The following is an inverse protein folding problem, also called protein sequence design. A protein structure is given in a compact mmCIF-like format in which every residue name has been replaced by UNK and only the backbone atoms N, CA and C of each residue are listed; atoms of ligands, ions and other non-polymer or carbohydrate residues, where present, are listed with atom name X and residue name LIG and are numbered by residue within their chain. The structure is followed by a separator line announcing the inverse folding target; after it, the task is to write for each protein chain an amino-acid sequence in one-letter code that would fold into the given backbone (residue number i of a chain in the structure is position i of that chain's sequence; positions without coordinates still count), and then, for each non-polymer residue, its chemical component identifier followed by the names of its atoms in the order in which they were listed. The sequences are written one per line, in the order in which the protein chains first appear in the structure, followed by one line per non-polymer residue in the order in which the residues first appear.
data_IF_157937281800
#
_entry.id   IF_157937281800
#
_cell.length_a   1.000
_cell.length_b   1.000
_cell.length_c   1.000
_cell.angle_alpha   90.00
_cell.angle_beta   90.00
_cell.angle_gamma   90.00
#
_symmetry.space_group_name_H-M   'P 1'
#
loop_
_entity.id
_entity.type
_entity.pdbx_description
1 polymer ?
#
# COMPACT_ATOMS: atom_id res chain seq x y z
N UNK A 1 -7.54 -7.39 -9.51
CA UNK A 1 -7.75 -6.41 -11.11
C UNK A 1 -8.15 -7.43 -12.06
N UNK A 2 -8.55 -6.97 -13.41
CA UNK A 2 -8.47 -7.89 -14.28
C UNK A 2 -7.24 -7.74 -14.73
N UNK A 3 -6.07 -8.90 -15.29
CA UNK A 3 -5.14 -8.94 -15.75
C UNK A 3 -4.68 -8.92 -17.30
N UNK A 4 -5.96 -9.09 -18.00
CA UNK A 4 -6.52 -8.81 -19.52
C UNK A 4 -5.85 -7.62 -20.05
N UNK A 5 -4.52 -7.20 -20.30
CA UNK A 5 -4.40 -6.10 -20.65
C UNK A 5 -5.02 -5.59 -22.25
N UNK A 6 -6.14 -6.50 -23.26
CA UNK A 6 -6.62 -6.12 -23.71
C UNK A 6 -8.01 -5.70 -23.17
N UNK A 7 -8.72 -5.68 -22.17
CA UNK A 7 -9.58 -5.77 -21.26
C UNK A 7 -10.02 -3.90 -20.88
N UNK A 8 -10.84 -3.08 -20.92
CA UNK A 8 -11.31 -1.91 -20.53
C UNK A 8 -11.36 -2.19 -18.86
N UNK A 9 -11.75 -3.00 -18.33
CA UNK A 9 -11.16 -3.48 -16.83
C UNK A 9 -9.78 -3.70 -16.61
N UNK A 10 -8.76 -3.89 -17.17
CA UNK A 10 -7.53 -3.33 -16.87
C UNK A 10 -6.96 -2.72 -16.15
N UNK A 11 -6.35 -3.01 -15.05
CA UNK A 11 -5.94 -2.65 -13.55
C UNK A 11 -6.73 -2.05 -12.79
N UNK A 12 -8.34 -1.88 -13.46
CA UNK A 12 -9.35 -1.71 -12.27
C UNK A 12 -9.89 -2.44 -11.30
N UNK A 13 -9.55 -1.47 -9.82
CA UNK A 13 -9.64 -2.39 -8.87
C UNK A 13 -10.38 -2.81 -8.54
N UNK A 14 -10.79 -3.95 -7.77
CA UNK A 14 -12.32 -4.75 -7.42
C UNK A 14 -12.96 -3.80 -6.12
N UNK A 15 -12.01 -3.19 -5.11
CA UNK A 15 -12.29 -2.37 -4.40
C UNK A 15 -13.67 -1.26 -4.47
N UNK A 16 -12.76 -0.30 -5.55
CA UNK A 16 -13.37 0.88 -6.30
C UNK A 16 -14.25 0.41 -7.36
N UNK A 17 -14.10 -0.37 -8.03
CA UNK A 17 -15.16 -0.85 -9.33
C UNK A 17 -15.58 -1.72 -8.76
N UNK A 18 -16.40 -2.13 -7.89
CA UNK A 18 -17.25 -3.87 -7.11
C UNK A 18 -18.28 -3.94 -8.48
N UNK A 19 -18.62 -3.22 -9.09
CA UNK A 19 -20.06 -3.40 -10.21
C UNK A 19 -19.14 -4.03 -11.25
N UNK A 20 -18.31 -3.72 -11.75
CA UNK A 20 -17.46 -4.32 -12.68
C UNK A 20 -17.06 -5.90 -12.95
N UNK A 21 -17.41 -6.30 -11.28
CA UNK A 21 -17.02 -8.08 -11.23
C UNK A 21 -18.12 -8.70 -10.64
N UNK A 22 -18.09 -9.76 -10.38
CA UNK A 22 -18.95 -10.78 -9.91
C UNK A 22 -18.07 -11.55 -8.73
N UNK A 23 -18.46 -11.26 -7.89
CA UNK A 23 -17.54 -12.42 -6.71
C UNK A 23 -17.98 -13.87 -6.89
N UNK A 24 -17.02 -14.91 -6.91
CA UNK A 24 -17.28 -15.84 -7.04
C UNK A 24 -16.43 -16.97 -6.45
N UNK A 25 -17.38 -17.85 -5.02
CA UNK A 25 -16.18 -18.58 -4.24
C UNK A 25 -15.17 -18.43 -4.02
N UNK A 26 -13.89 -19.19 -3.48
CA UNK A 26 -12.91 -18.82 -2.86
C UNK A 26 -11.31 -19.79 -2.90
N UNK A 27 -10.56 -19.18 -3.13
CA UNK A 27 -9.14 -19.98 -3.24
C UNK A 27 -8.85 -19.69 -1.74
N UNK A 28 -9.26 -21.56 -0.58
CA UNK A 28 -8.90 -21.15 0.58
C UNK A 28 -9.38 -20.05 1.43
N UNK A 29 -9.04 -19.22 2.25
CA UNK A 29 -10.03 -18.40 2.43
C UNK A 29 -9.85 -17.08 1.51
N UNK A 30 -9.42 -17.09 0.21
CA UNK A 30 -9.64 -15.83 -0.35
C UNK A 30 -10.51 -15.65 -1.55
N UNK A 31 -11.06 -14.66 -2.06
CA UNK A 31 -12.31 -14.29 -2.49
C UNK A 31 -11.76 -14.61 -3.69
N UNK A 32 -12.47 -15.36 -5.12
CA UNK A 32 -11.96 -15.37 -6.38
C UNK A 32 -13.43 -14.35 -7.17
N UNK A 33 -12.68 -13.38 -7.85
CA UNK A 33 -13.38 -12.54 -8.78
C UNK A 33 -13.18 -12.90 -10.31
N UNK A 34 -14.79 -12.79 -11.06
CA UNK A 34 -14.44 -12.48 -12.35
C UNK A 34 -15.02 -11.38 -12.57
N UNK A 35 -14.08 -11.33 -13.62
CA UNK A 35 -14.47 -9.52 -15.05
C UNK A 35 -15.39 -9.89 -15.78
N UNK A 36 -16.72 -8.92 -15.96
CA UNK A 36 -17.94 -8.63 -16.50
C UNK A 36 -17.73 -8.79 -17.77
N UNK A 37 -17.01 -8.33 -18.01
CA UNK A 37 -16.20 -7.53 -19.44
C UNK A 37 -16.12 -8.97 -20.43
N UNK A 38 -14.68 -9.01 -20.17
CA UNK A 38 -13.62 -10.40 -20.28
C UNK A 38 -13.76 -11.58 -20.23
N UNK A 39 -14.65 -12.00 -19.24
CA UNK A 39 -15.19 -13.21 -18.34
C UNK A 39 -13.27 -13.83 -17.57
N UNK A 40 -11.95 -13.04 -17.45
CA UNK A 40 -11.30 -12.99 -16.86
C UNK A 40 -11.49 -13.80 -15.05
N UNK A 41 -10.61 -14.49 -14.68
CA UNK A 41 -10.92 -14.43 -13.52
C UNK A 41 -9.43 -14.52 -12.63
N UNK A 42 -9.71 -13.75 -11.43
CA UNK A 42 -8.36 -13.74 -10.44
C UNK A 42 -8.86 -13.91 -9.15
N UNK A 43 -7.80 -14.12 -8.41
CA UNK A 43 -8.28 -14.25 -7.06
C UNK A 43 -7.91 -12.57 -6.02
N UNK A 44 -8.49 -12.26 -5.46
CA UNK A 44 -7.86 -11.02 -4.28
C UNK A 44 -7.21 -11.63 -3.39
N UNK A 45 -5.62 -11.43 -3.79
CA UNK A 45 -4.65 -11.52 -2.74
C UNK A 45 -4.95 -11.37 -1.13
N UNK A 46 -5.86 -11.02 -0.94
CA UNK A 46 -5.88 -9.83 0.40
C UNK A 46 -7.25 -9.78 1.28
N UNK A 47 -8.33 -10.32 0.60
CA UNK A 47 -9.66 -11.03 0.84
C UNK A 47 -9.24 -11.96 2.35
N UNK A 48 -8.79 -12.69 2.37
CA UNK A 48 -8.37 -13.76 3.32
C UNK A 48 -7.53 -13.01 4.18
N UNK A 49 -7.63 -13.93 5.71
CA UNK A 49 -6.82 -13.43 6.71
C UNK A 49 -5.73 -13.41 6.86
N UNK A 50 -5.04 -12.18 7.44
CA UNK A 50 -3.23 -12.30 7.53
C UNK A 50 -2.90 -13.10 8.64
N UNK A 51 -2.51 -14.19 8.41
CA UNK A 51 -1.74 -15.14 9.35
C UNK A 51 -0.60 -14.83 10.30
N UNK A 52 -0.28 -14.14 9.19
CA UNK A 52 1.26 -13.23 10.49
C UNK A 52 0.74 -12.33 10.93
N UNK A 53 -0.40 -11.70 11.31
CA UNK A 53 -0.74 -10.32 11.81
C UNK A 53 0.03 -10.05 13.46
N UNK A 54 -0.14 -11.24 14.10
CA UNK A 54 0.71 -10.91 15.56
C UNK A 54 2.26 -10.60 15.34
N UNK A 55 2.63 -11.14 14.35
CA UNK A 55 4.03 -11.13 14.06
C UNK A 55 4.38 -9.63 13.44
N UNK A 56 3.66 -9.34 12.36
CA UNK A 56 3.91 -7.93 11.91
C UNK A 56 4.03 -7.03 13.17
N UNK A 57 2.37 -7.13 13.67
CA UNK A 57 2.53 -6.07 14.67
C UNK A 57 3.18 -5.82 15.77
N UNK A 58 4.05 -7.11 16.26
CA UNK A 58 5.01 -7.08 17.54
C UNK A 58 6.58 -6.23 16.23
N UNK A 59 6.83 -6.89 14.94
CA UNK A 59 7.94 -6.18 14.14
C UNK A 59 7.56 -4.92 13.91
N UNK A 60 6.19 -4.16 14.01
CA UNK A 60 6.19 -2.90 13.89
C UNK A 60 6.32 -2.34 15.24
N UNK A 61 5.58 -2.64 16.26
CA UNK A 61 6.18 -1.78 17.99
C UNK A 61 7.27 -1.76 17.69
N UNK A 62 8.30 -2.97 17.24
CA UNK A 62 10.17 -2.43 17.49
C UNK A 62 10.25 -1.15 16.73
N UNK A 63 9.76 -1.29 15.00
CA UNK A 63 10.67 -0.29 14.55
C UNK A 63 10.06 1.23 15.03
N UNK A 64 8.96 1.41 15.64
CA UNK A 64 8.39 2.93 15.98
C UNK A 64 8.82 2.45 17.28
N UNK A 65 9.56 1.86 17.95
CA UNK A 65 10.45 2.36 19.21
C UNK A 65 11.63 2.95 18.99
N UNK A 66 11.83 2.64 17.57
CA UNK A 66 13.24 3.08 17.20
C UNK A 66 14.58 2.18 16.90
N UNK A 67 14.63 0.86 17.18
CA UNK A 67 15.39 -0.33 17.31
C UNK A 67 15.85 -0.16 15.96
N UNK A 68 17.12 -0.77 15.99
CA UNK A 68 17.57 -0.64 14.63
C UNK A 68 17.62 -2.13 13.96
N UNK A 69 17.39 -1.90 12.76
CA UNK A 69 17.44 -3.81 11.53
C UNK A 69 17.87 -5.01 12.18
N UNK A 70 19.34 -4.59 12.86
CA UNK A 70 19.95 -5.66 13.13
C UNK A 70 19.42 -6.02 14.57
N UNK A 71 18.73 -5.15 15.96
CA UNK A 71 18.12 -5.42 16.80
C UNK A 71 17.01 -6.54 16.64
N UNK A 72 16.16 -5.70 15.78
CA UNK A 72 14.62 -6.25 15.65
C UNK A 72 15.21 -7.35 14.75
N UNK A 73 15.65 -8.20 13.82
CA UNK A 73 16.29 -9.12 12.89
C UNK A 73 16.52 -9.86 14.47
N UNK A 74 17.44 -9.50 15.61
CA UNK A 74 17.67 -10.43 16.44
C UNK A 74 16.75 -10.66 17.74
N UNK A 75 16.10 -10.12 18.09
CA UNK A 75 14.38 -9.70 19.09
C UNK A 75 13.80 -11.20 17.95
N UNK A 76 13.17 -11.02 16.82
CA UNK A 76 12.21 -11.79 16.29
C UNK A 76 13.29 -13.33 15.85
N UNK A 77 14.44 -13.19 15.89
CA UNK A 77 14.94 -14.47 15.21
C UNK A 77 15.07 -14.86 13.81
N UNK A 78 14.74 -13.77 12.74
CA UNK A 78 14.60 -13.79 11.42
C UNK A 78 15.99 -12.91 10.93
N UNK A 79 16.35 -13.31 9.71
CA UNK A 79 16.84 -12.73 8.84
C UNK A 79 16.93 -11.46 8.29
N UNK A 80 17.82 -10.66 7.48
CA UNK A 80 17.09 -9.16 6.82
C UNK A 80 16.16 -9.20 5.90
N UNK A 81 16.40 -10.25 4.85
CA UNK A 81 15.77 -10.29 3.74
C UNK A 81 14.14 -10.79 4.27
N UNK A 82 13.43 -11.75 5.68
CA UNK A 82 12.17 -11.46 5.83
C UNK A 82 11.53 -10.82 6.23
N UNK A 83 12.91 -9.60 7.22
CA UNK A 83 12.70 -8.30 8.00
C UNK A 83 11.69 -7.40 6.74
N UNK A 84 12.75 -7.24 5.58
CA UNK A 84 12.22 -6.32 4.63
C UNK A 84 10.63 -6.84 3.98
N UNK A 85 10.57 -8.11 3.31
CA UNK A 85 9.91 -9.06 3.26
C UNK A 85 8.26 -8.73 3.67
N UNK A 86 8.33 -8.73 4.93
CA UNK A 86 7.23 -8.85 5.83
C UNK A 86 7.11 -6.94 6.01
N UNK A 87 7.62 -5.50 5.79
CA UNK A 87 7.55 -4.47 5.85
C UNK A 87 6.97 -4.37 4.50
N UNK A 88 7.08 -4.93 3.66
CA UNK A 88 6.42 -5.04 2.15
C UNK A 88 5.58 -4.99 2.54
N UNK A 89 4.69 -6.23 2.81
CA UNK A 89 3.67 -6.68 2.80
C UNK A 89 3.26 -5.82 3.29
N UNK A 90 3.42 -5.41 4.66
CA UNK A 90 2.30 -4.46 5.79
C UNK A 90 2.13 -3.24 4.81
N UNK A 91 3.29 -3.32 4.41
CA UNK A 91 3.09 -1.53 3.41
C UNK A 91 2.43 -1.93 2.24
N UNK A 92 2.26 -2.46 1.59
CA UNK A 92 1.03 -3.17 0.69
C UNK A 92 -0.31 -3.64 0.65
N UNK A 93 -0.13 -3.63 2.55
CA UNK A 93 -1.74 -4.21 2.52
C UNK A 93 -2.10 -2.46 3.36
N UNK A 94 -1.79 -1.40 3.66
CA UNK A 94 -1.64 -0.55 4.42
C UNK A 94 -2.64 0.07 2.85
N UNK A 95 -1.87 0.27 2.06
CA UNK A 95 -1.63 1.09 0.72
C UNK A 95 -2.72 0.35 -0.04
N UNK A 96 -3.07 -0.48 -0.29
CA UNK A 96 -4.86 -0.60 -0.47
C UNK A 96 -5.82 -0.49 -0.09
N UNK A 97 -5.46 -0.36 1.48
CA UNK A 97 -6.96 0.36 2.25
C UNK A 97 -6.85 1.61 1.89
N UNK A 98 -5.73 2.18 1.50
CA UNK A 98 -5.99 3.98 1.64
C UNK A 98 -6.17 3.94 0.16
N UNK A 99 -5.88 2.90 -0.69
CA UNK A 99 -6.89 3.44 -1.82
C UNK A 99 -8.17 3.27 -2.21
N UNK A 100 -8.50 3.17 -1.19
CA UNK A 100 -10.55 3.13 -1.23
C UNK A 100 -10.41 4.22 -0.73
N UNK A 101 -10.02 5.42 0.28
CA UNK A 101 -10.04 6.29 0.75
C UNK A 101 -9.64 7.02 -0.20
N UNK A 102 -8.37 7.29 -1.05
CA UNK A 102 -8.06 7.99 -1.78
C UNK A 102 -9.03 8.29 -3.08
N UNK A 103 -9.55 6.73 -3.42
CA UNK A 103 -11.31 6.65 -4.54
C UNK A 103 -12.38 8.14 -4.01
N UNK A 104 -12.57 7.49 -2.62
CA UNK A 104 -13.46 8.13 -2.45
C UNK A 104 -12.74 9.92 -1.92
N UNK A 105 -11.62 10.42 -1.96
CA UNK A 105 -11.11 11.75 -1.79
C UNK A 105 -11.23 12.42 -3.28
N UNK A 106 -10.43 10.99 -4.35
CA UNK A 106 -10.91 12.09 -5.39
C UNK A 106 -12.60 12.41 -6.04
N UNK A 107 -13.36 11.66 -5.75
CA UNK A 107 -14.60 11.49 -5.93
C UNK A 107 -15.67 12.41 -5.71
N UNK A 108 -15.00 13.21 -4.22
CA UNK A 108 -16.27 13.92 -3.82
C UNK A 108 -16.04 15.25 -4.07
N UNK A 109 -15.40 16.10 -4.45
CA UNK A 109 -15.41 17.12 -4.81
C UNK A 109 -14.89 17.32 -6.48
N UNK A 110 -15.47 17.91 -7.17
CA UNK A 110 -15.41 18.76 -8.26
C UNK A 110 -14.14 19.99 -8.28
N UNK A 111 -13.75 20.28 -7.31
CA UNK A 111 -12.16 20.82 -7.27
C UNK A 111 -11.59 20.93 -5.84
N UNK A 112 -10.27 20.54 -6.51
CA UNK A 112 -9.16 20.06 -5.72
C UNK A 112 -7.98 21.61 -5.22
N UNK A 113 -7.68 21.70 -3.85
CA UNK A 113 -6.64 22.55 -3.68
C UNK A 113 -5.36 21.77 -3.30
N UNK A 114 -4.30 21.67 -3.81
CA UNK A 114 -3.26 20.95 -3.34
C UNK A 114 -1.94 21.48 -3.25
N UNK A 115 -1.37 21.32 -1.89
CA UNK A 115 -0.12 21.96 -1.53
C UNK A 115 1.16 20.55 -1.56
N UNK A 116 2.46 21.02 -1.65
CA UNK A 116 3.05 19.95 -1.65
C UNK A 116 4.45 20.49 -0.98
N UNK A 117 5.36 20.17 -0.43
CA UNK A 117 6.46 20.67 0.75
C UNK A 117 7.40 19.14 0.90
N UNK A 118 8.49 19.65 1.13
CA UNK A 118 9.46 18.78 0.98
C UNK A 118 10.57 19.21 2.58
N UNK A 119 11.21 18.23 2.56
CA UNK A 119 12.35 18.30 3.95
C UNK A 119 13.23 17.32 3.42
N UNK A 120 14.77 17.59 3.74
CA UNK A 120 15.67 16.80 4.40
C UNK A 120 15.39 15.66 5.34
N UNK A 121 15.50 14.14 4.89
CA UNK A 121 15.02 13.23 5.69
C UNK A 121 16.13 13.11 6.53
N UNK A 122 17.28 13.47 6.44
CA UNK A 122 18.30 13.42 7.58
C UNK A 122 19.41 14.84 7.69
N UNK A 123 18.89 15.90 8.20
CA UNK A 123 19.33 17.12 7.56
C UNK A 123 20.55 16.98 8.07
N UNK A 124 21.27 16.17 8.68
CA UNK A 124 22.46 16.08 9.38
C UNK A 124 23.67 15.05 7.95
N UNK A 125 22.91 14.43 7.26
CA UNK A 125 23.80 13.59 6.26
C UNK A 125 23.75 14.01 5.27
N UNK A 126 24.51 14.85 4.24
CA UNK A 126 25.27 14.45 2.95
C UNK A 126 24.65 13.45 1.83
N UNK A 127 23.59 13.07 1.96
CA UNK A 127 22.99 12.13 1.28
C UNK A 127 22.04 12.44 0.12
N UNK A 128 21.47 14.15 0.71
CA UNK A 128 20.60 14.26 -0.72
C UNK A 128 19.57 13.63 -0.57
N UNK A 129 19.15 12.88 0.34
CA UNK A 129 17.36 12.30 0.81
C UNK A 129 16.50 13.03 1.37
N UNK A 130 15.64 13.53 0.29
CA UNK A 130 14.46 14.22 0.24
C UNK A 130 13.22 13.46 0.88
N UNK A 131 11.96 13.91 1.98
CA UNK A 131 11.04 13.38 2.22
C UNK A 131 9.99 14.58 1.04
N UNK A 132 8.84 14.15 -0.12
CA UNK A 132 8.19 14.81 -0.67
C UNK A 132 7.34 14.57 -0.08
N UNK A 133 6.24 15.53 0.06
CA UNK A 133 4.71 15.08 0.18
C UNK A 133 3.60 16.36 -0.52
N UNK A 134 2.86 15.92 -1.07
CA UNK A 134 1.57 16.08 -1.50
C UNK A 134 -0.08 15.77 -0.51
N UNK A 135 -0.76 16.78 -0.63
CA UNK A 135 -1.78 16.65 0.38
C UNK A 135 -2.88 18.34 0.02
N UNK A 136 -3.58 17.91 0.38
CA UNK A 136 -4.96 19.02 0.42
C UNK A 136 -4.50 19.80 1.07
N UNK A 137 -5.01 21.14 0.65
CA UNK A 137 -4.59 22.12 1.62
C UNK A 137 -5.08 22.85 2.84
N UNK A 138 -6.65 22.49 3.27
CA UNK A 138 -7.20 22.38 4.35
C UNK A 138 -7.67 21.51 4.72
N UNK A 139 -7.23 20.36 4.78
CA UNK A 139 -7.92 18.96 5.59
C UNK A 139 -6.56 18.23 6.22
N UNK A 140 -5.20 18.71 5.56
CA UNK A 140 -4.18 17.89 5.91
C UNK A 140 -4.31 16.70 5.45
N UNK A 141 -5.11 16.00 4.58
CA UNK A 141 -5.36 14.80 3.86
C UNK A 141 -3.88 14.58 2.75
N UNK A 142 -2.91 13.65 3.65
CA UNK A 142 -2.03 13.31 2.12
C UNK A 142 -2.38 12.33 1.26
N UNK A 143 -1.97 13.09 0.02
CA UNK A 143 -2.66 12.10 -1.11
C UNK A 143 -1.13 11.37 -1.59
N UNK A 144 0.05 11.51 -1.44
CA UNK A 144 1.45 11.31 -2.03
C UNK A 144 2.14 11.15 -1.05
N UNK A 145 2.99 10.40 -0.67
CA UNK A 145 4.41 10.72 -0.09
C UNK A 145 5.26 10.02 -0.84
N UNK A 146 7.09 10.42 -1.14
CA UNK A 146 7.93 10.06 -1.84
C UNK A 146 9.39 9.91 -1.29
N UNK A 147 10.17 9.17 -1.16
CA UNK A 147 11.24 9.45 -0.78
C UNK A 147 12.46 9.82 -1.77
N UNK A 148 12.74 11.16 -2.20
CA UNK A 148 13.48 11.17 -3.60
C UNK A 148 15.30 10.67 -3.16
N UNK A 149 14.84 9.35 -3.33
CA UNK A 149 16.55 8.92 -3.44
C UNK A 149 16.86 8.98 -4.99
N UNK A 150 17.39 10.01 -5.05
CA UNK A 150 18.19 9.96 -6.09
C UNK A 150 19.42 8.92 -5.71
N UNK A 151 19.17 7.97 -7.11
CA UNK A 151 20.38 6.82 -6.83
C UNK A 151 20.78 7.29 -7.97
N UNK A 152 22.00 8.15 -7.95
CA UNK A 152 22.92 8.28 -8.82
C UNK A 152 24.13 7.46 -8.79
#
# INVERSE_FOLDING_TARGET
ACRNDACDNFGLSVHTHKHLYHAFGYSGDRQRYRCKACQSTFVDKWSGANKKLQFQENLMGLLFTGYSVREICRKLSINPKTFYDHVDHIASRCRRKLATIDARWVNHASHHELASSYIALQPHSNNGVYWIVSGEAHSGYILCQHVNYSSD
#
